data_IF_856988894952
#
_entry.id   IF_856988894952
#
_cell.length_a   1.000
_cell.length_b   1.000
_cell.length_c   1.000
_cell.angle_alpha   90.00
_cell.angle_beta   90.00
_cell.angle_gamma   90.00
#
_symmetry.space_group_name_H-M   'P 1'
#
loop_
_entity.id
_entity.type
_entity.pdbx_description
1 polymer ?
#
# COMPACT_ATOMS: atom_id res chain seq x y z
N UNK A 1 1.13 -76.20 -44.20
CA UNK A 1 0.04 -76.05 -43.40
C UNK A 1 1.04 -74.72 -42.51
N UNK A 2 0.56 -73.41 -43.08
CA UNK A 2 -0.67 -72.25 -43.27
C UNK A 2 -0.77 -72.43 -41.45
N UNK A 3 -0.32 -71.33 -40.69
CA UNK A 3 -0.86 -69.71 -41.12
C UNK A 3 0.30 -68.92 -40.23
N UNK A 4 0.39 -67.82 -40.48
CA UNK A 4 0.25 -66.66 -41.32
C UNK A 4 0.80 -65.27 -41.01
N UNK A 5 1.24 -64.26 -42.02
CA UNK A 5 2.19 -63.15 -42.05
C UNK A 5 1.50 -61.96 -40.63
N UNK A 6 2.51 -61.25 -40.50
CA UNK A 6 2.60 -59.75 -39.83
C UNK A 6 4.02 -59.14 -40.59
N UNK A 7 3.32 -58.45 -41.10
CA UNK A 7 4.58 -57.18 -41.33
C UNK A 7 5.49 -56.36 -40.18
N UNK A 8 6.34 -56.46 -39.36
CA UNK A 8 6.81 -55.52 -39.07
C UNK A 8 7.34 -54.28 -39.80
N UNK A 9 6.41 -53.22 -39.79
CA UNK A 9 6.86 -51.54 -40.49
C UNK A 9 7.50 -51.12 -38.80
N UNK A 10 8.27 -50.59 -38.58
CA UNK A 10 8.68 -49.55 -37.65
C UNK A 10 7.68 -48.05 -37.91
N UNK A 11 7.22 -48.21 -37.01
CA UNK A 11 6.89 -46.13 -36.43
C UNK A 11 7.33 -45.70 -35.25
N UNK A 12 8.11 -44.61 -35.42
CA UNK A 12 8.48 -44.07 -34.38
C UNK A 12 7.28 -43.98 -32.75
N UNK A 13 8.36 -43.61 -31.87
CA UNK A 13 6.96 -43.31 -30.68
C UNK A 13 6.94 -41.21 -31.30
N UNK A 14 5.83 -41.43 -31.40
CA UNK A 14 4.81 -40.20 -31.50
C UNK A 14 5.17 -39.22 -30.45
N UNK A 15 5.86 -38.01 -30.45
CA UNK A 15 6.03 -37.18 -29.55
C UNK A 15 4.53 -36.37 -29.03
N UNK A 16 4.57 -36.96 -27.80
CA UNK A 16 3.37 -36.35 -27.35
C UNK A 16 3.56 -34.43 -27.46
N UNK A 17 2.90 -33.67 -27.80
CA UNK A 17 2.71 -32.63 -28.30
C UNK A 17 2.52 -31.71 -26.85
N UNK A 18 4.11 -30.84 -26.66
CA UNK A 18 4.12 -30.09 -25.99
C UNK A 18 2.70 -29.15 -25.73
N UNK A 19 2.67 -28.43 -24.16
CA UNK A 19 1.23 -27.86 -24.27
C UNK A 19 1.69 -26.69 -25.33
N UNK A 20 0.99 -26.34 -25.95
CA UNK A 20 0.71 -24.94 -26.76
C UNK A 20 0.90 -23.73 -25.78
N UNK A 21 1.67 -22.89 -26.18
CA UNK A 21 0.71 -21.69 -25.48
C UNK A 21 -0.23 -21.55 -25.40
N UNK A 22 -0.33 -20.94 -23.99
CA UNK A 22 -1.87 -20.54 -24.27
C UNK A 22 -2.09 -19.16 -24.32
N UNK A 23 -2.98 -18.72 -25.23
CA UNK A 23 -3.31 -17.87 -26.08
C UNK A 23 -3.05 -16.96 -24.67
N UNK A 24 -2.87 -15.40 -24.48
CA UNK A 24 -2.96 -14.54 -23.63
C UNK A 24 -4.27 -13.74 -23.80
N UNK A 25 -5.08 -14.04 -23.76
CA UNK A 25 -6.82 -13.90 -23.80
C UNK A 25 -7.14 -13.86 -22.65
N UNK A 26 -7.01 -12.57 -22.11
CA UNK A 26 -7.51 -12.10 -20.57
C UNK A 26 -7.15 -11.78 -19.05
N UNK A 27 -5.56 -12.05 -19.23
CA UNK A 27 -4.95 -11.71 -17.63
C UNK A 27 -5.10 -10.14 -17.56
N UNK A 28 -5.14 -8.93 -18.59
CA UNK A 28 -5.63 -7.54 -18.32
C UNK A 28 -6.71 -6.89 -17.35
N UNK A 29 -7.95 -7.73 -17.21
CA UNK A 29 -8.76 -7.40 -16.11
C UNK A 29 -8.51 -7.71 -14.42
N UNK A 30 -7.44 -8.55 -14.54
CA UNK A 30 -7.01 -9.59 -13.52
C UNK A 30 -6.31 -8.31 -12.65
N UNK A 31 -5.35 -7.74 -13.18
CA UNK A 31 -4.04 -6.65 -13.09
C UNK A 31 -4.75 -5.30 -12.78
N UNK A 32 -5.72 -5.41 -13.56
CA UNK A 32 -6.61 -3.95 -13.21
C UNK A 32 -7.35 -3.66 -12.01
N UNK A 33 -7.77 -4.85 -11.78
CA UNK A 33 -8.17 -5.42 -9.82
C UNK A 33 -7.59 -5.01 -9.01
N UNK A 34 -6.20 -5.68 -9.20
CA UNK A 34 -5.34 -5.13 -8.32
C UNK A 34 -5.10 -4.38 -7.86
N UNK A 35 -5.16 -2.71 -8.89
CA UNK A 35 -5.09 -1.41 -8.15
C UNK A 35 -6.16 -1.00 -7.60
N UNK A 36 -7.46 -1.82 -7.52
CA UNK A 36 -9.00 -1.06 -6.98
C UNK A 36 -8.68 -1.70 -5.58
N UNK A 37 -7.96 -2.23 -5.15
CA UNK A 37 -7.28 -2.97 -3.92
C UNK A 37 -8.23 -1.91 -2.59
N UNK A 38 -7.59 -0.72 -2.65
CA UNK A 38 -8.46 0.19 -1.43
C UNK A 38 -9.21 0.61 -1.99
N UNK A 39 -10.34 0.35 -3.02
CA UNK A 39 -11.62 0.95 -3.22
C UNK A 39 -12.69 -0.32 -2.59
N UNK A 40 -12.02 -1.33 -2.21
CA UNK A 40 -13.06 -2.41 -1.55
C UNK A 40 -12.73 -2.83 -0.43
N UNK A 41 -11.16 -2.35 0.10
CA UNK A 41 -10.62 -2.81 1.55
C UNK A 41 -11.08 -1.36 2.51
N UNK A 42 -11.33 -0.16 1.92
CA UNK A 42 -11.49 0.79 3.01
C UNK A 42 -13.28 0.50 3.65
N UNK A 43 -13.78 0.77 2.73
CA UNK A 43 -15.62 0.24 3.01
C UNK A 43 -15.70 -1.07 4.36
N UNK A 44 -14.85 -2.02 3.58
CA UNK A 44 -14.93 -3.55 4.03
C UNK A 44 -14.27 -3.33 5.53
N UNK A 45 -13.17 -2.41 5.99
CA UNK A 45 -12.51 -2.37 7.02
C UNK A 45 -13.56 -1.39 8.11
N UNK A 46 -14.03 -0.26 7.54
CA UNK A 46 -15.03 0.83 7.79
C UNK A 46 -16.20 -0.28 8.68
N UNK A 47 -16.77 -1.43 7.55
CA UNK A 47 -18.41 -2.05 8.29
C UNK A 47 -17.72 -2.32 9.27
N UNK A 48 -16.54 -3.39 9.49
CA UNK A 48 -15.87 -4.45 10.18
C UNK A 48 -16.09 -3.63 11.65
N UNK A 49 -15.12 -2.53 11.72
CA UNK A 49 -14.84 -1.37 12.60
C UNK A 49 -16.36 -1.42 13.67
N UNK A 50 -17.45 -0.97 12.81
CA UNK A 50 -19.03 -0.41 12.86
C UNK A 50 -19.35 -2.03 14.11
N UNK A 51 -19.40 -2.61 13.08
CA UNK A 51 -20.01 -4.36 13.55
C UNK A 51 -19.29 -4.70 14.62
N UNK A 52 -18.09 -4.33 14.98
CA UNK A 52 -17.46 -4.78 16.46
C UNK A 52 -17.60 -3.67 17.54
N UNK A 53 -18.16 -2.64 17.20
CA UNK A 53 -18.68 -1.72 18.01
C UNK A 53 -19.75 -2.00 18.67
N UNK A 54 -20.90 -2.59 17.75
CA UNK A 54 -21.78 -2.84 18.18
C UNK A 54 -22.05 -4.03 18.93
N UNK A 55 -21.45 -5.05 18.72
CA UNK A 55 -21.16 -6.44 18.88
C UNK A 55 -20.48 -5.84 20.42
N UNK A 56 -19.62 -5.22 21.27
CA UNK A 56 -18.81 -4.58 22.02
C UNK A 56 -20.59 -4.11 22.79
N UNK A 57 -21.20 -2.93 22.37
CA UNK A 57 -21.94 -2.54 23.22
C UNK A 57 -23.21 -3.46 23.35
N UNK A 58 -23.21 -4.74 22.38
CA UNK A 58 -24.31 -5.12 23.08
C UNK A 58 -23.92 -6.23 23.89
N UNK A 59 -22.48 -7.02 23.91
CA UNK A 59 -22.50 -7.39 24.94
C UNK A 59 -22.08 -7.22 26.34
N UNK A 60 -21.33 -5.65 26.80
CA UNK A 60 -21.31 -4.88 27.53
C UNK A 60 -22.82 -4.72 28.37
N UNK A 61 -23.82 -4.27 27.61
CA UNK A 61 -25.16 -3.93 27.90
C UNK A 61 -25.75 -5.06 28.85
N UNK A 62 -25.44 -6.24 27.63
CA UNK A 62 -26.55 -7.66 27.99
C UNK A 62 -26.00 -7.80 29.62
N UNK A 63 -23.98 -8.18 29.23
CA UNK A 63 -23.80 -8.84 30.44
C UNK A 63 -24.40 -7.58 31.68
N UNK A 64 -24.44 -6.82 31.86
CA UNK A 64 -24.58 -5.55 32.84
C UNK A 64 -26.30 -5.45 32.97
N UNK A 65 -27.16 -6.38 32.40
CA UNK A 65 -28.41 -6.71 32.61
C UNK A 65 -28.54 -7.68 33.28
N UNK A 66 -27.68 -8.85 32.79
CA UNK A 66 -27.68 -10.25 33.11
C UNK A 66 -27.19 -9.92 35.12
N UNK A 67 -26.02 -9.11 34.83
CA UNK A 67 -25.63 -8.88 36.00
C UNK A 67 -26.42 -8.50 37.34
N UNK A 68 -26.84 -7.43 36.77
CA UNK A 68 -28.26 -6.96 37.79
C UNK A 68 -29.72 -7.46 38.24
N UNK A 69 -29.88 -8.28 36.99
CA UNK A 69 -31.00 -9.45 37.58
C UNK A 69 -30.56 -10.16 38.42
N UNK A 70 -28.86 -10.85 38.70
CA UNK A 70 -28.92 -11.90 39.05
C UNK A 70 -28.33 -11.47 40.51
N UNK A 71 -28.24 -10.03 40.78
CA UNK A 71 -27.89 -8.96 41.79
C UNK A 71 -29.64 -9.20 42.70
N UNK A 72 -30.14 -8.91 41.73
CA UNK A 72 -32.16 -8.53 42.48
C UNK A 72 -32.10 -9.74 42.97
N UNK A 73 -31.51 -11.21 42.46
CA UNK A 73 -32.21 -12.31 43.00
C UNK A 73 -31.72 -12.78 44.78
N UNK A 74 -30.89 -12.29 44.65
CA UNK A 74 -29.34 -12.57 45.85
C UNK A 74 -29.87 -11.76 46.96
N UNK A 75 -30.43 -10.80 46.76
CA UNK A 75 -30.24 -8.97 47.67
C UNK A 75 -31.86 -9.93 48.32
N UNK A 76 -31.89 -9.37 49.12
CA UNK A 76 -33.36 -9.14 50.22
C UNK A 76 -33.88 -7.72 49.93
N UNK A 77 -34.77 -7.73 48.92
CA UNK A 77 -35.04 -6.25 48.32
C UNK A 77 -36.45 -6.28 48.90
N UNK A 78 -36.66 -4.73 49.26
CA UNK A 78 -38.37 -4.83 48.93
C UNK A 78 -39.15 -4.41 48.12
N UNK A 79 -40.27 -4.51 48.07
CA UNK A 79 -41.27 -4.95 46.62
C UNK A 79 -41.16 -3.24 45.91
N UNK A 80 -40.90 -2.10 46.61
CA UNK A 80 -40.56 -1.12 46.37
C UNK A 80 -39.16 -0.81 45.19
N UNK A 81 -38.14 -1.40 46.05
CA UNK A 81 -37.05 -1.51 45.61
C UNK A 81 -36.66 -1.94 44.20
N UNK A 82 -37.29 -3.69 44.49
CA UNK A 82 -37.11 -4.97 43.23
C UNK A 82 -38.04 -4.22 41.84
N UNK A 83 -39.01 -3.12 41.88
CA UNK A 83 -39.67 -2.43 41.05
C UNK A 83 -38.55 -1.84 40.60
N UNK A 84 -38.00 -0.60 40.96
CA UNK A 84 -37.91 0.67 40.49
C UNK A 84 -36.42 0.33 40.25
N UNK A 85 -35.39 -1.20 40.77
CA UNK A 85 -34.63 -1.93 40.27
C UNK A 85 -34.77 -2.44 38.59
N UNK A 86 -35.88 -3.28 38.38
CA UNK A 86 -36.31 -3.81 37.24
C UNK A 86 -36.65 -2.75 36.14
N UNK A 87 -37.18 -1.60 36.91
CA UNK A 87 -37.86 -0.61 35.66
C UNK A 87 -36.50 -0.12 35.10
N UNK A 88 -34.96 0.46 35.96
CA UNK A 88 -33.89 1.15 35.58
C UNK A 88 -33.33 -0.29 34.51
N UNK A 89 -33.22 -1.77 34.51
CA UNK A 89 -32.94 -2.61 33.68
C UNK A 89 -33.54 -2.55 32.44
N UNK A 90 -35.17 -1.81 32.38
CA UNK A 90 -35.81 -2.19 31.21
C UNK A 90 -35.97 -0.67 30.73
N UNK A 91 -35.11 0.58 31.12
CA UNK A 91 -34.81 1.38 30.71
C UNK A 91 -33.83 1.29 29.71
N UNK A 92 -32.67 0.36 30.67
CA UNK A 92 -31.10 0.10 29.84
C UNK A 92 -31.00 -0.30 28.59
N UNK A 93 -32.34 -1.63 28.77
CA UNK A 93 -32.56 -2.25 27.55
C UNK A 93 -33.67 -1.47 26.28
N UNK A 94 -34.25 -0.59 26.93
CA UNK A 94 -35.05 0.64 25.88
C UNK A 94 -33.64 1.21 25.07
N UNK A 95 -32.83 1.85 25.51
CA UNK A 95 -31.56 2.49 25.77
C UNK A 95 -30.50 1.80 24.61
N UNK A 96 -30.75 0.52 24.69
CA UNK A 96 -29.57 -0.25 24.07
C UNK A 96 -30.76 -0.37 22.45
N UNK A 97 -31.74 -0.75 22.46
CA UNK A 97 -32.66 -0.74 21.36
C UNK A 97 -32.32 0.39 20.81
N UNK A 98 -32.69 1.49 20.97
CA UNK A 98 -32.41 2.57 20.29
C UNK A 98 -31.12 3.13 19.75
N UNK A 99 -30.00 2.58 20.55
CA UNK A 99 -28.30 2.21 19.89
C UNK A 99 -28.09 1.52 18.89
N UNK A 100 -29.01 0.59 18.41
CA UNK A 100 -28.44 -0.65 18.03
C UNK A 100 -29.64 -0.59 16.85
N UNK A 101 -30.73 -0.05 16.67
CA UNK A 101 -31.37 0.84 15.67
C UNK A 101 -30.55 1.56 14.77
N UNK A 102 -29.75 2.84 15.51
CA UNK A 102 -29.26 3.40 14.72
C UNK A 102 -27.92 2.92 14.28
N UNK A 103 -27.36 2.37 15.09
CA UNK A 103 -25.90 1.19 14.28
C UNK A 103 -26.42 0.58 13.68
N UNK A 104 -27.95 0.08 13.24
CA UNK A 104 -28.10 -0.73 12.48
C UNK A 104 -28.35 -0.12 10.71
N UNK A 105 -28.55 0.90 10.64
CA UNK A 105 -28.66 1.91 9.55
C UNK A 105 -27.52 2.71 9.27
N UNK A 106 -26.19 2.58 10.21
CA UNK A 106 -25.37 3.40 9.94
C UNK A 106 -24.73 1.95 8.90
N UNK A 107 -24.46 0.78 9.76
CA UNK A 107 -24.15 -0.85 9.59
C UNK A 107 -24.59 -0.81 7.53
N UNK A 108 -26.19 -0.57 7.51
CA UNK A 108 -26.52 -0.75 5.87
C UNK A 108 -26.20 0.33 5.08
N UNK A 109 -26.09 1.55 5.71
CA UNK A 109 -25.39 2.11 4.55
C UNK A 109 -24.01 1.82 3.64
N UNK A 110 -23.14 1.65 5.29
CA UNK A 110 -21.95 0.78 4.74
C UNK A 110 -22.07 -0.76 3.32
N UNK A 111 -22.42 -1.25 3.72
CA UNK A 111 -22.74 -2.34 3.30
C UNK A 111 -23.43 -2.47 1.95
N UNK A 112 -24.31 -1.22 1.83
CA UNK A 112 -24.45 -0.30 0.18
C UNK A 112 -23.26 0.24 -0.27
N UNK A 113 -22.71 0.81 0.29
CA UNK A 113 -21.26 1.34 -0.35
C UNK A 113 -20.55 0.16 -0.76
N UNK A 114 -20.13 -0.83 -0.11
CA UNK A 114 -19.74 -2.20 -0.52
C UNK A 114 -19.79 -2.67 -1.56
N UNK A 115 -21.78 -2.55 -1.53
CA UNK A 115 -21.97 -3.66 -2.80
C UNK A 115 -21.89 -2.66 -3.97
N UNK A 116 -22.24 -1.45 -3.94
CA UNK A 116 -22.10 -0.44 -5.27
C UNK A 116 -20.66 -0.23 -5.37
N UNK A 117 -19.41 -0.38 -4.75
CA UNK A 117 -18.23 -0.65 -5.22
C UNK A 117 -18.16 -1.76 -6.14
N UNK A 118 -18.40 -3.22 -5.58
CA UNK A 118 -18.41 -4.16 -6.00
C UNK A 118 -19.29 -4.48 -7.81
N UNK A 119 -20.47 -4.22 -7.09
CA UNK A 119 -21.42 -3.25 -8.50
C UNK A 119 -20.42 -2.99 -9.55
N UNK A 120 -19.51 -1.73 -9.28
CA UNK A 120 -18.62 -0.95 -10.12
C UNK A 120 -17.54 -1.33 -10.79
N UNK A 121 -17.04 -2.19 -9.83
CA UNK A 121 -16.10 -3.46 -10.55
C UNK A 121 -16.55 -4.49 -11.35
N UNK A 122 -17.87 -4.76 -11.06
CA UNK A 122 -18.12 -5.84 -11.88
C UNK A 122 -18.40 -5.61 -13.82
N UNK A 123 -18.46 -3.91 -13.35
CA UNK A 123 -18.89 -3.41 -15.17
C UNK A 123 -17.44 -3.64 -15.59
N UNK A 124 -16.21 -3.54 -15.06
CA UNK A 124 -15.05 -3.74 -15.65
C UNK A 124 -14.80 -4.98 -16.76
N UNK A 125 -15.23 -6.38 -15.82
CA UNK A 125 -15.35 -7.62 -16.36
C UNK A 125 -16.56 -7.85 -17.42
N UNK A 126 -17.75 -7.07 -16.86
CA UNK A 126 -18.66 -8.04 -18.04
C UNK A 126 -19.70 -6.54 -18.17
N UNK A 127 -18.96 -5.58 -18.52
CA UNK A 127 -19.94 -4.51 -18.88
C UNK A 127 -19.27 -4.38 -20.76
N UNK A 128 -20.01 -3.59 -21.32
CA UNK A 128 -19.90 -3.28 -22.52
C UNK A 128 -18.77 -2.30 -22.86
N UNK A 129 -18.71 -1.68 -23.79
CA UNK A 129 -16.71 -1.44 -24.37
C UNK A 129 -17.73 0.65 -23.49
N UNK A 130 -18.91 0.90 -24.02
CA UNK A 130 -19.38 1.82 -23.43
C UNK A 130 -19.41 2.39 -21.81
N UNK A 131 -19.87 0.95 -21.51
CA UNK A 131 -19.97 1.01 -19.67
C UNK A 131 -18.88 1.31 -19.15
N UNK A 132 -17.63 0.51 -20.25
CA UNK A 132 -15.86 0.84 -19.45
C UNK A 132 -15.34 2.19 -20.08
N UNK A 133 -16.12 2.74 -20.76
CA UNK A 133 -15.63 4.27 -21.27
C UNK A 133 -16.19 5.31 -20.00
N UNK A 134 -17.12 5.07 -19.65
CA UNK A 134 -17.77 5.96 -18.46
C UNK A 134 -17.05 4.83 -16.86
N UNK A 135 -16.57 3.98 -16.67
CA UNK A 135 -16.30 3.41 -15.78
C UNK A 135 -14.61 4.03 -15.73
N UNK A 136 -13.95 4.52 -16.81
CA UNK A 136 -12.48 5.05 -16.40
C UNK A 136 -12.75 6.53 -16.16
N UNK A 137 -14.15 7.31 -17.16
CA UNK A 137 -14.38 8.62 -16.35
C UNK A 137 -14.81 8.62 -14.67
N UNK A 138 -15.02 8.14 -14.51
CA UNK A 138 -16.16 7.65 -13.19
C UNK A 138 -14.54 7.48 -11.90
N UNK A 139 -13.11 6.66 -12.78
CA UNK A 139 -12.54 6.27 -12.04
C UNK A 139 -11.56 7.43 -11.65
N UNK A 140 -11.13 8.28 -12.58
CA UNK A 140 -10.76 9.63 -12.36
C UNK A 140 -11.18 10.02 -11.34
N UNK A 141 -12.15 10.63 -11.46
CA UNK A 141 -12.95 11.10 -10.68
C UNK A 141 -13.01 11.18 -9.34
N UNK A 142 -12.75 9.41 -9.23
CA UNK A 142 -12.38 9.00 -7.61
C UNK A 142 -11.12 9.32 -7.49
N UNK A 143 -10.31 8.70 -8.61
CA UNK A 143 -8.61 9.21 -7.82
C UNK A 143 -8.56 10.67 -7.52
N UNK A 144 -9.16 11.94 -8.11
CA UNK A 144 -9.06 13.03 -7.87
C UNK A 144 -9.87 13.52 -6.78
N UNK A 145 -10.66 12.98 -6.21
CA UNK A 145 -11.42 13.07 -4.86
C UNK A 145 -10.47 12.04 -3.83
N UNK A 146 -9.48 11.25 -3.72
CA UNK A 146 -8.76 10.68 -3.33
C UNK A 146 -7.68 11.66 -2.95
N UNK A 147 -6.86 12.03 -4.15
CA UNK A 147 -5.92 13.36 -3.77
C UNK A 147 -5.95 14.63 -2.88
N UNK A 148 -7.61 15.14 -3.53
CA UNK A 148 -7.83 16.09 -2.49
C UNK A 148 -8.43 15.71 -1.02
N UNK A 149 -8.77 15.00 -0.61
CA UNK A 149 -9.50 14.52 0.54
C UNK A 149 -7.51 14.20 1.32
N UNK A 150 -6.54 14.04 0.95
CA UNK A 150 -5.36 13.61 1.33
C UNK A 150 -4.39 14.93 1.42
N UNK A 151 -5.02 16.00 -0.03
CA UNK A 151 -4.52 17.14 0.44
C UNK A 151 -5.09 18.01 1.76
N UNK A 152 -5.89 17.69 2.26
CA UNK A 152 -6.82 18.28 2.90
C UNK A 152 -7.72 19.46 2.32
N UNK A 153 -8.37 19.00 0.76
CA UNK A 153 -9.59 20.04 -0.41
C UNK A 153 -10.85 19.17 0.27
N UNK A 154 -10.74 19.51 1.32
CA UNK A 154 -12.57 18.74 1.98
C UNK A 154 -13.54 18.91 1.27
N UNK A 155 -13.95 20.55 1.31
CA UNK A 155 -14.81 21.20 0.79
C UNK A 155 -14.98 20.64 -0.83
N UNK A 156 -13.78 20.88 -1.71
CA UNK A 156 -13.70 20.52 -2.95
C UNK A 156 -14.30 18.93 -3.44
N UNK A 157 -13.52 17.96 -2.86
CA UNK A 157 -13.84 16.29 -2.81
C UNK A 157 -15.10 16.64 -2.44
N UNK A 158 -15.63 16.83 -1.37
CA UNK A 158 -17.03 16.56 -1.39
C UNK A 158 -17.99 17.23 -2.61
N UNK A 159 -17.67 18.27 -3.21
CA UNK A 159 -18.46 18.89 -4.25
C UNK A 159 -18.42 18.10 -5.40
N UNK A 160 -17.23 17.81 -5.77
CA UNK A 160 -17.13 16.93 -6.74
C UNK A 160 -17.13 15.44 -7.23
N UNK A 161 -17.83 14.90 -5.56
CA UNK A 161 -18.38 13.42 -5.47
C UNK A 161 -19.51 14.03 -5.41
N UNK A 162 -20.91 14.63 -5.22
CA UNK A 162 -21.88 15.15 -5.03
C UNK A 162 -22.11 15.26 -6.91
N UNK A 163 -20.73 16.36 -7.53
CA UNK A 163 -21.47 17.09 -8.68
C UNK A 163 -21.57 15.43 -9.91
N UNK A 164 -20.44 14.56 -9.42
CA UNK A 164 -20.47 13.20 -10.13
C UNK A 164 -21.21 12.33 -10.20
N UNK A 165 -21.94 12.36 -8.80
CA UNK A 165 -22.88 11.45 -7.95
C UNK A 165 -21.98 9.74 -7.72
N UNK A 166 -20.83 9.70 -7.38
CA UNK A 166 -19.99 8.96 -6.53
C UNK A 166 -19.67 9.21 -5.46
N UNK A 167 -20.19 9.65 -4.13
CA UNK A 167 -20.43 9.32 -3.12
C UNK A 167 -20.50 7.94 -2.40
N UNK A 168 -21.06 7.34 -3.17
CA UNK A 168 -20.89 5.79 -2.42
C UNK A 168 -19.68 5.39 -3.02
N UNK A 169 -18.89 5.81 -3.64
CA UNK A 169 -17.27 4.95 -4.52
C UNK A 169 -16.36 5.73 -3.73
N UNK A 170 -16.35 6.62 -2.91
CA UNK A 170 -15.76 7.51 -2.59
C UNK A 170 -15.61 7.37 -0.71
N UNK A 171 -14.48 7.62 -0.80
CA UNK A 171 -13.94 7.68 1.15
C UNK A 171 -14.18 8.89 1.91
N UNK A 172 -15.21 9.56 1.58
CA UNK A 172 -15.08 10.92 2.38
C UNK A 172 -15.76 10.94 3.76
N UNK A 173 -16.29 10.36 4.48
CA UNK A 173 -16.33 10.43 5.77
C UNK A 173 -15.51 9.68 6.59
N UNK A 174 -14.41 8.82 6.16
CA UNK A 174 -13.09 8.37 6.69
C UNK A 174 -12.17 9.56 6.66
N UNK A 175 -12.02 10.35 5.96
CA UNK A 175 -11.25 11.54 5.88
C UNK A 175 -11.84 12.39 6.74
N UNK A 176 -13.21 12.76 6.73
CA UNK A 176 -13.77 13.21 7.93
C UNK A 176 -13.57 13.72 9.22
N UNK A 177 -13.89 12.33 9.49
CA UNK A 177 -13.38 11.63 10.79
C UNK A 177 -11.66 11.64 10.91
N UNK A 178 -10.90 11.65 10.22
CA UNK A 178 -9.00 11.64 10.59
C UNK A 178 -9.34 13.24 10.54
N UNK A 179 -9.88 14.01 9.58
CA UNK A 179 -9.59 15.72 9.84
C UNK A 179 -9.86 16.28 11.31
N UNK A 180 -10.32 15.43 12.18
CA UNK A 180 -10.68 15.86 13.48
C UNK A 180 -9.32 15.75 14.11
N UNK A 181 -8.64 14.83 13.97
CA UNK A 181 -7.33 14.18 14.61
C UNK A 181 -6.09 15.33 14.23
N UNK A 182 -6.40 15.20 12.65
CA UNK A 182 -4.95 16.17 11.84
C UNK A 182 -5.53 17.37 12.72
N UNK A 183 -6.45 18.06 12.62
CA UNK A 183 -6.62 19.15 12.78
C UNK A 183 -6.07 19.59 15.26
N UNK A 184 -6.63 18.89 15.04
CA UNK A 184 -6.11 18.54 17.03
C UNK A 184 -4.33 18.53 17.12
N UNK A 185 -3.62 17.72 16.21
CA UNK A 185 -2.89 17.53 16.25
C UNK A 185 -1.75 19.10 15.66
N UNK A 186 -2.34 19.35 15.11
CA UNK A 186 -1.95 20.64 14.28
C UNK A 186 -2.02 21.99 15.26
N UNK A 187 -3.05 21.85 16.15
CA UNK A 187 -3.34 22.65 16.96
C UNK A 187 -2.71 22.56 18.36
N UNK A 188 -1.41 20.95 18.32
CA UNK A 188 -0.54 21.04 19.43
C UNK A 188 -1.64 20.05 20.74
N UNK A 189 -2.49 19.54 20.35
CA UNK A 189 -3.71 18.43 21.08
C UNK A 189 -3.48 17.12 20.80
N UNK A 190 -3.40 16.34 21.83
CA UNK A 190 -3.29 14.88 21.47
C UNK A 190 -4.77 13.91 21.99
N UNK A 191 -5.62 14.87 22.26
CA UNK A 191 -6.72 14.07 22.74
C UNK A 191 -7.56 13.31 21.42
N UNK A 192 -7.90 13.97 20.61
CA UNK A 192 -8.38 12.95 19.31
C UNK A 192 -7.54 11.83 19.19
N UNK A 193 -6.38 12.02 18.90
CA UNK A 193 -5.41 11.25 18.73
C UNK A 193 -4.94 9.85 19.35
N UNK A 194 -5.36 10.13 20.53
CA UNK A 194 -5.22 9.70 21.55
C UNK A 194 -6.75 8.18 21.69
N UNK A 195 -7.87 9.28 21.39
CA UNK A 195 -9.15 8.51 21.44
C UNK A 195 -8.99 7.53 20.24
N UNK A 196 -8.75 7.91 19.07
CA UNK A 196 -8.25 7.28 17.87
C UNK A 196 -7.38 6.21 18.11
N UNK A 197 -6.60 6.20 18.90
CA UNK A 197 -5.68 4.95 19.44
C UNK A 197 -6.44 3.82 20.29
N UNK A 198 -7.21 4.43 21.67
CA UNK A 198 -7.81 3.66 22.33
C UNK A 198 -8.87 2.83 21.26
N UNK A 199 -9.47 3.19 20.51
CA UNK A 199 -10.34 3.01 19.55
C UNK A 199 -9.69 1.60 18.65
N UNK A 200 -8.71 1.93 17.97
CA UNK A 200 -8.14 1.14 17.15
C UNK A 200 -6.88 -0.23 18.14
N UNK A 201 -6.64 -0.01 19.50
CA UNK A 201 -5.50 -0.97 20.20
C UNK A 201 -5.18 -1.97 19.46
N UNK A 202 -6.17 -2.56 19.31
CA UNK A 202 -6.15 -4.40 18.89
C UNK A 202 -5.59 -4.21 17.74
N UNK A 203 -5.94 -3.17 16.34
CA UNK A 203 -4.99 -3.06 15.28
C UNK A 203 -3.42 -2.58 15.50
N UNK A 204 -3.52 -1.53 15.89
CA UNK A 204 -1.91 -1.09 16.67
C UNK A 204 -1.33 -2.06 17.06
N UNK A 205 -1.86 -2.53 18.12
CA UNK A 205 -0.86 -3.29 18.80
C UNK A 205 -0.12 -4.52 17.83
N UNK A 206 -0.89 -5.19 17.01
CA UNK A 206 -0.89 -6.43 16.10
C UNK A 206 0.06 -5.76 14.65
N UNK A 207 0.00 -4.22 14.58
CA UNK A 207 1.02 -3.39 13.73
C UNK A 207 2.48 -3.10 14.22
N UNK A 208 2.23 -3.42 15.94
CA UNK A 208 3.95 -3.32 16.86
C UNK A 208 4.01 -1.47 16.90
N UNK A 209 2.68 -0.79 16.45
CA UNK A 209 2.57 0.72 16.73
C UNK A 209 3.61 1.68 17.54
N UNK A 210 4.36 2.79 17.96
CA UNK A 210 4.63 3.32 18.60
C UNK A 210 3.99 4.28 18.47
N UNK A 211 3.08 4.99 17.97
CA UNK A 211 2.18 6.10 17.91
C UNK A 211 1.86 6.82 18.96
N UNK A 212 1.07 5.60 19.81
CA UNK A 212 0.39 5.79 21.27
C UNK A 212 1.46 6.38 21.90
N UNK A 213 2.53 5.59 22.65
CA UNK A 213 3.37 6.00 23.15
C UNK A 213 4.23 7.49 23.14
N UNK A 214 4.19 8.38 21.13
CA UNK A 214 4.63 8.95 20.79
C UNK A 214 3.94 10.65 21.26
N UNK A 215 2.56 10.13 21.01
CA UNK A 215 2.02 10.95 21.34
C UNK A 215 1.32 11.57 23.18
N UNK A 216 1.97 10.13 24.01
CA UNK A 216 1.98 10.55 25.27
C UNK A 216 3.45 11.02 25.84
N UNK A 217 4.21 10.49 24.90
CA UNK A 217 5.70 11.46 25.46
C UNK A 217 5.53 13.11 24.99
N UNK A 218 4.64 13.56 24.19
CA UNK A 218 4.39 14.62 23.67
C UNK A 218 3.81 15.22 24.74
N UNK A 219 2.35 15.05 24.98
CA UNK A 219 1.96 15.75 26.19
C UNK A 219 2.95 15.65 27.35
N UNK A 220 3.70 14.71 28.16
CA UNK A 220 4.49 14.78 28.93
C UNK A 220 5.67 15.75 28.64
N UNK A 221 6.50 15.72 27.28
CA UNK A 221 7.10 17.38 26.86
C UNK A 221 6.09 18.74 26.98
N UNK A 222 4.87 18.40 26.49
CA UNK A 222 4.33 19.56 26.83
C UNK A 222 4.22 20.56 28.01
N UNK A 223 3.91 19.73 29.14
CA UNK A 223 3.86 19.70 30.63
C UNK A 223 5.11 20.09 31.29
N UNK A 224 6.02 20.01 30.90
CA UNK A 224 7.67 20.01 31.11
C UNK A 224 7.90 21.59 30.88
N UNK A 225 7.32 21.97 29.21
CA UNK A 225 7.43 23.27 28.51
C UNK A 225 6.61 24.35 29.66
N UNK A 226 5.24 24.05 29.97
CA UNK A 226 4.56 24.61 30.95
C UNK A 226 5.63 24.78 32.34
N UNK A 227 6.37 24.25 32.69
CA UNK A 227 7.10 24.01 33.91
C UNK A 227 6.06 23.40 35.02
N UNK A 228 5.23 22.96 34.95
CA UNK A 228 3.92 22.03 36.01
C UNK A 228 4.73 20.45 36.04
N UNK A 229 6.15 20.41 36.97
CA UNK A 229 7.13 19.39 36.82
C UNK A 229 6.32 18.06 38.06
N UNK A 230 5.76 18.45 38.49
CA UNK A 230 4.54 18.13 39.52
C UNK A 230 3.70 16.57 38.48
N UNK A 231 3.29 17.44 38.17
CA UNK A 231 2.28 17.01 37.24
C UNK A 231 2.71 16.31 36.02
N UNK A 232 3.60 16.35 35.45
CA UNK A 232 4.67 15.73 34.21
C UNK A 232 4.83 14.67 34.81
N UNK A 233 5.65 14.53 36.35
CA UNK A 233 6.11 13.23 36.92
C UNK A 233 5.08 12.19 37.01
N UNK A 234 3.91 12.67 37.54
CA UNK A 234 2.56 12.08 37.90
C UNK A 234 2.21 11.14 36.37
N UNK A 235 1.75 12.15 35.48
CA UNK A 235 2.00 11.67 34.24
C UNK A 235 2.42 10.68 33.61
N UNK A 236 3.51 10.89 33.72
CA UNK A 236 4.81 9.90 33.28
C UNK A 236 4.43 8.45 33.94
N UNK A 237 4.53 8.67 35.64
CA UNK A 237 4.35 7.32 35.96
C UNK A 237 2.85 6.21 35.79
N UNK A 238 2.09 7.42 34.95
CA UNK A 238 0.34 6.76 34.91
C UNK A 238 0.64 6.06 33.52
N UNK A 239 1.35 6.90 32.46
CA UNK A 239 1.11 6.73 31.15
C UNK A 239 2.43 6.42 30.71
N UNK A 240 3.66 6.48 31.01
CA UNK A 240 4.49 6.43 29.83
C UNK A 240 5.67 4.99 30.83
N UNK A 241 5.25 4.85 32.29
CA UNK A 241 5.63 3.64 32.78
C UNK A 241 5.03 2.13 32.08
N UNK A 242 4.31 2.43 31.76
CA UNK A 242 4.20 0.58 30.80
C UNK A 242 4.73 0.74 29.50
N UNK A 243 4.97 1.26 29.29
CA UNK A 243 6.11 1.58 27.60
C UNK A 243 7.68 1.01 28.28
N UNK A 244 8.20 1.20 29.82
CA UNK A 244 9.84 1.38 30.17
C UNK A 244 10.14 -0.13 29.30
N UNK A 245 9.06 -1.26 29.39
CA UNK A 245 10.06 -2.54 28.61
C UNK A 245 10.54 -2.23 27.20
N UNK A 246 9.59 -2.00 26.34
CA UNK A 246 10.24 -2.15 25.02
C UNK A 246 10.51 -0.60 24.42
N UNK A 247 10.80 0.76 25.55
CA UNK A 247 11.52 2.20 24.61
C UNK A 247 11.60 2.91 25.89
N UNK A 248 12.79 2.21 27.11
CA UNK A 248 13.12 2.44 28.43
C UNK A 248 14.22 3.69 27.58
N UNK A 249 15.11 3.47 26.43
CA UNK A 249 16.05 4.62 26.07
C UNK A 249 15.58 6.15 25.88
N UNK A 250 14.30 5.91 24.48
CA UNK A 250 12.93 7.18 24.25
C UNK A 250 12.53 7.91 25.61
N UNK A 251 12.18 6.88 27.05
CA UNK A 251 11.92 6.92 28.15
C UNK A 251 12.89 7.79 28.92
N UNK A 252 14.09 7.73 28.95
CA UNK A 252 14.88 8.12 29.67
C UNK A 252 15.57 9.34 29.21
N UNK A 253 15.80 9.63 28.13
CA UNK A 253 16.11 11.16 27.34
C UNK A 253 14.52 11.89 27.62
N UNK A 254 13.42 11.44 27.41
CA UNK A 254 12.30 12.15 27.54
C UNK A 254 12.41 12.87 29.63
N UNK A 255 12.54 11.83 30.24
CA UNK A 255 12.68 12.01 31.66
C UNK A 255 13.61 13.19 32.02
N UNK A 256 14.97 12.94 31.10
CA UNK A 256 16.04 13.63 31.33
C UNK A 256 15.46 15.51 31.32
N UNK A 257 14.19 15.67 30.39
CA UNK A 257 14.12 16.95 30.24
C UNK A 257 13.30 17.58 31.80
N UNK A 258 13.24 16.84 32.79
CA UNK A 258 12.78 17.54 33.81
C UNK A 258 14.19 18.20 34.50
N UNK A 259 15.32 17.91 33.83
CA UNK A 259 16.61 18.73 34.33
C UNK A 259 17.05 19.73 33.02
N UNK A 260 16.79 19.05 32.34
CA UNK A 260 16.79 20.11 30.63
C UNK A 260 15.48 20.73 30.42
N UNK A 261 15.44 21.62 31.07
CA UNK A 261 14.36 22.47 30.59
C UNK A 261 14.01 22.51 29.27
N UNK A 262 12.83 23.47 28.29
CA UNK A 262 12.34 24.03 27.41
C UNK A 262 13.52 25.12 26.68
N UNK A 263 15.03 25.45 27.77
CA UNK A 263 15.59 26.82 27.00
C UNK A 263 17.40 25.65 27.12
N UNK A 264 17.16 24.79 27.11
CA UNK A 264 18.89 24.20 27.31
C UNK A 264 19.35 24.13 25.87
N UNK A 265 20.69 24.60 25.91
CA UNK A 265 21.44 24.28 24.89
C UNK A 265 22.22 23.28 24.37
N UNK A 266 21.65 22.17 25.04
CA UNK A 266 22.11 20.70 24.50
C UNK A 266 21.42 20.33 23.67
N UNK A 267 21.72 20.30 21.82
CA UNK A 267 21.15 19.82 21.75
C UNK A 267 20.32 18.01 21.18
N UNK A 268 20.99 17.37 22.28
CA UNK A 268 20.06 16.24 22.38
C UNK A 268 18.55 16.22 22.85
N UNK A 269 18.52 17.45 23.92
CA UNK A 269 17.27 17.55 24.44
C UNK A 269 16.51 18.73 24.24
N UNK A 270 16.95 19.89 23.22
CA UNK A 270 16.51 20.80 22.96
C UNK A 270 15.96 20.18 21.31
N UNK A 271 15.98 19.51 20.86
CA UNK A 271 15.24 18.67 19.34
C UNK A 271 13.67 17.88 19.81
N UNK A 272 13.92 17.40 21.64
CA UNK A 272 12.39 17.10 21.89
C UNK A 272 11.53 18.72 22.04
N UNK A 273 12.13 19.54 22.43
CA UNK A 273 11.29 20.60 22.62
C UNK A 273 10.90 21.33 21.21
N UNK A 274 11.12 20.91 20.08
CA UNK A 274 11.09 21.53 18.82
C UNK A 274 8.98 21.57 18.17
N UNK A 275 9.02 22.35 17.62
CA UNK A 275 7.39 22.26 17.29
C UNK A 275 7.78 21.41 16.40
N UNK A 276 8.34 20.95 15.20
CA UNK A 276 8.85 20.17 14.46
C UNK A 276 7.99 18.77 14.63
N UNK A 277 8.10 18.21 16.21
CA UNK A 277 7.77 17.08 16.56
C UNK A 277 6.04 16.70 16.67
N UNK A 278 5.49 18.12 16.21
CA UNK A 278 4.20 17.79 15.84
C UNK A 278 3.95 17.17 13.95
N UNK A 279 4.44 17.49 13.70
CA UNK A 279 4.46 17.58 11.79
C UNK A 279 5.28 16.27 12.07
N UNK A 280 5.81 15.67 13.05
CA UNK A 280 6.16 14.19 12.94
C UNK A 280 5.43 13.12 13.59
N UNK A 281 4.13 13.73 14.58
CA UNK A 281 2.96 12.88 14.73
C UNK A 281 2.04 12.73 13.89
N UNK A 282 1.89 14.39 13.31
CA UNK A 282 0.92 14.35 12.33
C UNK A 282 1.08 13.10 10.85
N UNK A 283 2.65 13.26 10.53
CA UNK A 283 3.12 12.04 9.23
C UNK A 283 2.68 11.04 9.60
N UNK A 284 3.08 9.95 11.26
CA UNK A 284 2.91 8.79 11.82
C UNK A 284 1.61 8.95 11.92
N UNK A 285 0.96 9.46 12.00
CA UNK A 285 -0.78 10.06 12.12
C UNK A 285 -1.00 8.86 10.71
N UNK A 286 -0.56 10.11 9.61
CA UNK A 286 -0.80 9.29 8.45
C UNK A 286 -0.71 8.22 7.41
N UNK A 287 0.66 7.92 8.56
CA UNK A 287 0.95 6.38 8.05
C UNK A 287 0.14 5.24 8.71
N UNK A 288 -0.12 5.52 10.05
CA UNK A 288 -0.67 4.58 11.09
C UNK A 288 -2.31 4.53 10.11
N UNK A 289 -2.94 5.78 10.13
CA UNK A 289 -4.34 5.80 9.14
C UNK A 289 -4.20 5.08 7.97
N UNK A 290 -3.53 5.17 6.98
CA UNK A 290 -3.72 4.78 6.03
C UNK A 290 -3.35 3.04 5.97
N UNK A 291 -2.26 2.85 6.68
CA UNK A 291 -2.44 1.14 7.09
C UNK A 291 -3.26 0.62 7.40
N UNK A 292 -3.86 1.06 8.14
CA UNK A 292 -5.41 0.64 8.90
C UNK A 292 -6.31 0.27 8.13
N UNK A 293 -6.78 1.13 7.04
CA UNK A 293 -7.56 1.30 5.96
C UNK A 293 -7.23 0.20 4.96
N UNK A 294 -5.63 0.08 4.84
CA UNK A 294 -4.84 -0.35 3.80
C UNK A 294 -5.10 0.50 2.34
N UNK A 295 -4.75 1.57 2.63
CA UNK A 295 -4.59 2.71 1.82
C UNK A 295 -3.15 2.49 1.16
N UNK A 296 -2.94 2.76 0.26
CA UNK A 296 -1.27 3.44 -0.49
C UNK A 296 -0.92 4.45 0.43
N UNK A 297 0.54 5.03 0.40
CA UNK A 297 1.19 6.06 1.01
C UNK A 297 0.72 7.07 -0.17
N UNK A 298 1.58 6.69 -1.08
CA UNK A 298 1.78 7.87 -1.98
C UNK A 298 0.17 7.82 -2.71
N UNK A 299 -0.58 9.13 -2.95
CA UNK A 299 -1.61 9.33 -3.32
C UNK A 299 -2.12 8.25 -5.04
N UNK A 300 -3.43 7.98 -5.02
CA UNK A 300 -3.22 7.51 -6.09
C UNK A 300 -3.20 8.10 -7.54
N UNK A 301 -3.68 9.02 -7.35
CA UNK A 301 -2.62 10.47 -8.67
C UNK A 301 -1.46 10.37 -8.98
N UNK A 302 -0.67 10.19 -8.14
CA UNK A 302 0.79 10.19 -8.47
C UNK A 302 1.02 8.73 -8.80
N UNK A 303 0.21 7.54 -8.29
CA UNK A 303 1.15 6.49 -8.64
C UNK A 303 0.41 6.08 -10.10
N UNK A 304 -0.50 6.42 -10.26
CA UNK A 304 -1.12 6.91 -12.15
C UNK A 304 -0.03 7.63 -12.72
N UNK A 305 0.01 8.77 -12.23
CA UNK A 305 0.50 9.38 -13.31
C UNK A 305 2.03 9.13 -13.54
N UNK A 306 2.88 8.70 -12.65
CA UNK A 306 4.04 8.18 -12.84
C UNK A 306 4.34 6.71 -14.04
N UNK A 307 3.12 5.79 -13.38
CA UNK A 307 2.93 4.45 -14.20
C UNK A 307 2.55 5.02 -15.50
N UNK A 308 1.90 5.97 -15.60
CA UNK A 308 1.23 6.60 -17.30
C UNK A 308 3.02 7.33 -17.87
N UNK A 309 3.63 7.82 -17.26
CA UNK A 309 4.43 9.08 -17.85
C UNK A 309 5.54 7.57 -18.27
N UNK A 310 6.02 6.60 -17.42
CA UNK A 310 6.71 5.77 -17.51
C UNK A 310 6.66 4.87 -18.59
N UNK A 311 5.41 4.71 -19.02
CA UNK A 311 4.53 3.84 -19.89
C UNK A 311 4.77 4.47 -21.47
N UNK A 312 4.95 6.19 -21.66
CA UNK A 312 4.69 7.00 -22.38
C UNK A 312 6.39 7.46 -22.42
N UNK A 313 7.03 7.06 -21.89
CA UNK A 313 8.64 7.97 -21.49
C UNK A 313 9.67 7.30 -22.67
N UNK A 314 9.85 7.69 -23.71
CA UNK A 314 10.63 7.24 -24.69
C UNK A 314 11.96 8.00 -24.93
N UNK A 315 13.14 7.22 -25.25
CA UNK A 315 14.06 8.52 -25.87
C UNK A 315 14.12 9.39 -26.45
N UNK A 316 13.11 9.53 -27.43
CA UNK A 316 12.52 10.62 -28.88
C UNK A 316 11.66 11.59 -28.10
N UNK A 317 11.20 11.54 -27.16
CA UNK A 317 10.15 12.32 -26.34
C UNK A 317 11.05 13.82 -26.18
N UNK A 318 12.33 13.54 -26.04
CA UNK A 318 13.10 14.89 -25.84
C UNK A 318 14.10 15.55 -27.44
N UNK A 319 13.47 14.68 -28.77
CA UNK A 319 14.20 14.70 -29.49
C UNK A 319 12.86 15.70 -30.85
N UNK A 320 13.45 17.08 -31.26
CA UNK A 320 13.05 17.75 -32.04
C UNK A 320 11.87 17.50 -32.57
N UNK A 321 11.43 16.16 -33.16
CA UNK A 321 10.66 15.70 -34.22
C UNK A 321 9.23 15.23 -33.49
N UNK A 322 8.98 15.23 -32.28
CA UNK A 322 8.09 14.38 -31.61
C UNK A 322 6.41 14.72 -31.88
N UNK A 323 5.34 14.12 -32.18
CA UNK A 323 4.14 14.26 -32.20
C UNK A 323 3.31 14.95 -31.83
N UNK A 324 2.74 16.52 -31.96
CA UNK A 324 1.80 16.57 -30.62
C UNK A 324 1.05 16.19 -29.93
N UNK A 325 0.75 15.12 -30.19
CA UNK A 325 0.06 13.92 -29.14
C UNK A 325 0.70 13.55 -28.05
N UNK A 326 1.94 13.67 -28.03
CA UNK A 326 2.56 12.71 -26.85
C UNK A 326 2.45 14.02 -25.94
N UNK A 327 1.95 13.89 -24.56
CA UNK A 327 2.09 14.62 -23.43
C UNK A 327 3.22 14.85 -23.11
N UNK A 328 4.56 13.97 -23.32
CA UNK A 328 5.79 14.37 -23.13
C UNK A 328 6.22 15.48 -23.48
N UNK A 329 6.10 15.98 -24.58
CA UNK A 329 6.19 17.39 -25.32
C UNK A 329 5.84 18.60 -24.43
N UNK A 330 5.47 18.99 -23.47
CA UNK A 330 4.97 19.67 -22.14
C UNK A 330 5.89 19.26 -21.58
N UNK A 331 6.64 20.17 -21.59
CA UNK A 331 7.78 21.08 -20.26
C UNK A 331 7.72 20.26 -18.66
N UNK A 332 6.25 20.51 -17.89
CA UNK A 332 5.40 20.19 -17.18
C UNK A 332 6.10 18.66 -16.53
N UNK A 333 5.03 18.11 -17.82
CA UNK A 333 5.46 16.27 -18.08
C UNK A 333 6.33 15.61 -17.91
N UNK A 334 7.30 16.20 -18.83
CA UNK A 334 8.62 16.16 -18.92
C UNK A 334 9.76 16.35 -17.44
N UNK A 335 9.28 17.42 -16.80
CA UNK A 335 10.08 17.90 -15.09
C UNK A 335 9.59 16.24 -14.45
N UNK A 336 8.11 16.15 -14.27
CA UNK A 336 7.48 14.81 -13.67
C UNK A 336 8.25 14.15 -14.15
N UNK A 337 8.26 13.40 -15.41
CA UNK A 337 8.90 12.31 -16.18
C UNK A 337 10.32 12.07 -15.82
N UNK A 338 11.03 13.05 -15.54
CA UNK A 338 12.75 12.72 -15.48
C UNK A 338 13.37 11.68 -14.84
N UNK A 339 12.92 11.30 -13.30
CA UNK A 339 13.26 10.63 -12.52
C UNK A 339 12.74 9.06 -12.87
N UNK A 340 11.94 8.92 -13.76
CA UNK A 340 10.98 7.84 -14.35
C UNK A 340 11.97 6.78 -15.22
N UNK A 341 11.72 5.21 -15.17
CA UNK A 341 12.29 4.75 -15.98
C UNK A 341 11.90 5.15 -17.81
N UNK A 342 12.40 4.72 -18.86
CA UNK A 342 12.54 4.42 -20.08
C UNK A 342 11.39 3.10 -20.01
N UNK A 343 10.29 3.61 -20.75
CA UNK A 343 8.76 2.29 -21.61
C UNK A 343 10.25 1.24 -22.34
N UNK A 344 10.79 1.53 -23.22
CA UNK A 344 11.86 0.58 -23.79
C UNK A 344 13.00 0.59 -23.59
N UNK A 345 13.92 -0.42 -22.46
CA UNK A 345 15.37 -0.41 -22.34
C UNK A 345 15.57 -0.68 -23.73
N UNK A 346 16.33 0.04 -24.42
CA UNK A 346 17.39 -0.54 -25.30
C UNK A 346 18.71 -1.18 -24.92
N UNK A 347 18.03 -3.10 -25.38
CA UNK A 347 19.33 -3.98 -24.96
C UNK A 347 19.58 -3.90 -26.37
N UNK A 348 21.26 -3.25 -25.96
CA UNK A 348 22.37 -3.33 -27.14
C UNK A 348 22.61 -5.44 -27.11
N UNK A 349 22.17 -5.66 -28.35
CA UNK A 349 22.43 -7.26 -28.96
C UNK A 349 24.03 -6.76 -29.44
N UNK A 350 24.51 -8.03 -28.88
CA UNK A 350 25.77 -8.17 -30.10
C UNK A 350 25.47 -9.37 -31.16
N UNK A 351 26.15 -8.80 -32.11
CA UNK A 351 25.68 -9.50 -32.91
C UNK A 351 27.40 -10.16 -33.99
N UNK A 352 27.36 -11.35 -34.15
CA UNK A 352 28.76 -11.51 -34.55
C UNK A 352 29.31 -11.10 -35.91
N UNK A 353 30.68 -10.89 -36.06
CA UNK A 353 30.70 -10.55 -37.68
C UNK A 353 30.90 -11.41 -38.43
N UNK A 354 31.33 -13.07 -37.60
CA UNK A 354 31.44 -13.77 -38.65
C UNK A 354 30.19 -14.97 -39.04
N UNK A 355 29.59 -15.27 -37.85
CA UNK A 355 28.34 -16.41 -38.10
C UNK A 355 27.26 -15.07 -38.55
N UNK A 356 26.75 -13.82 -38.36
CA UNK A 356 25.82 -12.87 -38.39
C UNK A 356 24.87 -13.28 -37.28
N UNK A 357 25.49 -14.21 -36.04
CA UNK A 357 24.10 -14.62 -35.13
C UNK A 357 24.23 -13.80 -33.96
N UNK A 358 23.17 -13.50 -33.11
CA UNK A 358 23.22 -12.99 -31.97
C UNK A 358 23.83 -13.92 -30.83
N UNK A 359 24.54 -13.42 -30.17
CA UNK A 359 25.82 -13.57 -29.23
C UNK A 359 24.73 -13.64 -27.43
N UNK A 360 24.46 -14.28 -27.73
CA UNK A 360 23.95 -14.53 -26.04
C UNK A 360 24.18 -15.77 -25.25
N UNK A 361 23.49 -16.16 -24.08
CA UNK A 361 23.83 -17.21 -23.16
C UNK A 361 24.22 -18.65 -24.15
N UNK A 362 23.92 -19.06 -24.82
CA UNK A 362 23.75 -20.29 -25.49
C UNK A 362 24.99 -20.15 -27.15
N UNK A 363 25.62 -18.76 -27.22
CA UNK A 363 26.31 -18.83 -28.21
C UNK A 363 27.20 -17.14 -27.44
N UNK A 364 28.17 -17.45 -26.31
CA UNK A 364 28.28 -16.21 -25.55
C UNK A 364 29.35 -15.60 -26.74
N UNK A 365 29.95 -14.45 -26.23
CA UNK A 365 30.76 -13.83 -26.66
C UNK A 365 32.47 -14.46 -26.49
N UNK A 366 33.38 -15.13 -27.55
CA UNK A 366 35.07 -14.86 -27.19
C UNK A 366 35.60 -14.35 -27.18
N UNK A 367 36.66 -13.63 -26.70
CA UNK A 367 37.57 -12.97 -27.05
C UNK A 367 38.87 -13.59 -27.20
N UNK A 368 39.42 -12.58 -28.26
CA UNK A 368 40.89 -13.47 -28.77
C UNK A 368 42.08 -12.92 -28.41
N UNK A 369 43.12 -13.14 -27.96
CA UNK A 369 44.41 -12.44 -27.60
C UNK A 369 44.72 -11.35 -28.08
N UNK A 370 44.45 -10.93 -29.39
CA UNK A 370 44.15 -9.35 -29.83
C UNK A 370 42.72 -8.54 -29.88
N UNK A 371 42.51 -8.65 -28.73
CA UNK A 371 41.47 -7.91 -27.76
C UNK A 371 39.67 -7.91 -28.91
N UNK A 372 39.92 -8.83 -30.20
CA UNK A 372 38.53 -8.64 -30.84
C UNK A 372 37.62 -9.95 -30.38
N UNK A 373 36.28 -9.78 -30.90
CA UNK A 373 35.16 -10.51 -29.96
C UNK A 373 34.16 -10.96 -31.20
N UNK A 374 34.44 -12.51 -30.67
CA UNK A 374 33.57 -13.05 -31.90
C UNK A 374 32.48 -14.07 -30.98
N UNK A 375 31.78 -14.74 -32.00
CA UNK A 375 30.50 -15.95 -31.26
C UNK A 375 31.52 -17.39 -31.03
N UNK A 376 30.77 -18.14 -30.09
CA UNK A 376 31.21 -18.95 -29.88
C UNK A 376 31.61 -20.48 -31.17
N UNK A 377 30.11 -20.06 -31.72
CA UNK A 377 29.77 -21.22 -32.55
C UNK A 377 30.56 -20.63 -33.89
N UNK A 378 31.26 -19.58 -34.16
CA UNK A 378 31.74 -18.93 -35.38
C UNK A 378 33.51 -19.95 -34.84
N UNK A 379 33.54 -19.44 -34.17
CA UNK A 379 35.09 -20.00 -33.77
C UNK A 379 35.23 -21.22 -33.66
N UNK A 380 33.77 -21.89 -33.01
CA UNK A 380 33.69 -23.62 -32.62
C UNK A 380 34.09 -24.09 -34.55
N UNK A 381 33.33 -23.40 -35.26
CA UNK A 381 33.25 -23.73 -36.86
C UNK A 381 34.57 -24.01 -37.22
N UNK A 382 35.42 -22.34 -37.12
CA UNK A 382 36.60 -22.24 -37.58
C UNK A 382 37.73 -22.99 -37.56
N UNK A 383 37.72 -23.70 -35.89
CA UNK A 383 38.26 -24.59 -35.47
C UNK A 383 38.14 -25.88 -36.66
N UNK A 384 36.70 -26.13 -36.22
CA UNK A 384 36.97 -27.60 -37.27
C UNK A 384 37.00 -27.53 -38.26
N UNK A 385 37.34 -26.70 -39.32
CA UNK A 385 37.78 -26.41 -40.57
C UNK A 385 39.33 -26.16 -40.83
N UNK A 386 39.79 -25.66 -39.62
CA UNK A 386 41.08 -25.36 -39.64
C UNK A 386 42.14 -26.04 -38.60
N UNK A 387 42.07 -27.25 -38.39
CA UNK A 387 42.62 -28.28 -37.53
C UNK A 387 42.78 -27.62 -36.16
N UNK A 388 42.19 -27.05 -35.21
CA UNK A 388 42.02 -26.56 -34.18
C UNK A 388 42.56 -24.56 -34.27
N UNK A 389 42.55 -24.35 -35.09
CA UNK A 389 43.38 -22.96 -35.58
C UNK A 389 42.41 -21.31 -35.44
N UNK A 390 42.01 -20.99 -35.05
CA UNK A 390 41.41 -19.69 -35.70
C UNK A 390 42.55 -18.55 -35.66
N UNK A 391 42.26 -18.08 -36.85
CA UNK A 391 42.34 -16.81 -37.18
C UNK A 391 41.33 -16.09 -37.72
N UNK A 392 42.03 -14.57 -36.65
CA UNK A 392 41.21 -13.58 -36.82
C UNK A 392 40.81 -12.78 -37.95
N UNK A 393 39.78 -12.39 -38.74
CA UNK A 393 39.16 -12.21 -39.94
C UNK A 393 39.47 -10.66 -40.40
N UNK A 394 39.86 -9.92 -39.51
CA UNK A 394 40.25 -8.37 -39.15
C UNK A 394 41.82 -7.92 -39.23
N UNK A 395 42.88 -9.22 -38.45
CA UNK A 395 43.77 -8.76 -38.31
C UNK A 395 45.01 -9.74 -38.20
N UNK A 396 44.21 -10.87 -39.33
CA UNK A 396 45.54 -12.26 -40.25
C UNK A 396 46.02 -12.88 -38.45
N UNK A 397 46.21 -12.32 -37.26
CA UNK A 397 46.00 -12.86 -36.15
C UNK A 397 46.01 -14.76 -35.35
N UNK A 398 46.67 -15.31 -35.35
CA UNK A 398 46.09 -16.99 -35.62
C UNK A 398 46.54 -17.52 -33.75
N UNK A 399 45.27 -17.82 -33.53
CA UNK A 399 45.72 -18.28 -32.07
C UNK A 399 44.57 -19.82 -31.76
N UNK A 400 44.79 -20.85 -30.89
CA UNK A 400 44.29 -21.93 -30.32
C UNK A 400 43.11 -21.55 -29.88
N UNK A 401 41.72 -22.58 -30.22
CA UNK A 401 40.83 -22.26 -29.03
C UNK A 401 40.99 -22.12 -27.57
N UNK A 402 41.98 -22.76 -26.90
CA UNK A 402 41.67 -22.79 -25.43
C UNK A 402 42.40 -21.05 -25.27
N UNK A 403 43.14 -20.26 -25.83
CA UNK A 403 43.50 -18.90 -26.11
C UNK A 403 42.56 -18.49 -25.62
N UNK A 404 41.37 -18.65 -25.71
CA UNK A 404 40.09 -17.59 -26.05
C UNK A 404 39.39 -17.29 -24.72
N UNK A 405 38.91 -16.58 -24.33
CA UNK A 405 38.25 -15.80 -23.09
C UNK A 405 37.00 -15.35 -23.22
N UNK A 406 35.91 -15.97 -22.23
CA UNK A 406 35.26 -15.36 -22.50
C UNK A 406 34.63 -14.03 -21.94
N UNK A 407 34.07 -13.59 -22.78
CA UNK A 407 33.42 -11.59 -22.35
C UNK A 407 32.40 -12.10 -21.52
N UNK A 408 32.36 -11.26 -19.91
CA UNK A 408 30.78 -10.99 -19.71
C UNK A 408 30.40 -9.57 -19.85
N UNK A 409 29.34 -9.46 -20.38
CA UNK A 409 28.48 -7.99 -20.42
C UNK A 409 27.64 -7.81 -19.43
N UNK A 410 27.40 -6.61 -18.47
CA UNK A 410 26.52 -6.62 -17.67
C UNK A 410 25.48 -5.69 -17.71
#
# INVERSE_FOLDING_TARGET
MMDGETASNGITPASTPGPSPALRLNDHPSESVKLEHQLVRVPYEHLKKSMRATTRLVEKEVSAVVAGVAEAVDKEMSKEEAVQHLTSLVSRLQGLKRKLDESNKNEQGQVQRCRARLDHLSILRFGSKEAQLKWNHTRVERILVDYMLRSSYYDTAVKLAESANIQDLADIDIFLDARKVFEALENRDCTEALAWCAENKSKLKKAKSKFEFKLRLQEFIELVRSEKMMEAIMYARKHLAPWGSTNMKELQQAMATLAFKSNTDCASYKILFDVKQWDNLVQQFTQEFYKLYGMTMEPLLNIHLQAGLSALKTPSCYEEGCTKEDPLLQESFRQLAEPLPFSKHVHSKLVCFISKELMNEDNPPLVLPNGYVYSRKAMEEMAKNNQGRITCPRTGHSCNFVELSKAYIS
#
